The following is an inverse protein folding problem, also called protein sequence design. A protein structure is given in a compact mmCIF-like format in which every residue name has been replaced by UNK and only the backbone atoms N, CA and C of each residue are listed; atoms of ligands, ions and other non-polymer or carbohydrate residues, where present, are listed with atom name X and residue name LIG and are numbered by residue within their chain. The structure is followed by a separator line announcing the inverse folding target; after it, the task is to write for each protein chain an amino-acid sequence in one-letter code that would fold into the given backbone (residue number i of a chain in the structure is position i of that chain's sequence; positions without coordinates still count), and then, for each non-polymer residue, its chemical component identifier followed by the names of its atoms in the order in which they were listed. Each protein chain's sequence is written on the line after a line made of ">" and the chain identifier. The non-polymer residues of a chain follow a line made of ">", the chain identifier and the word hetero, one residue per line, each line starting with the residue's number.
data_IF_927894384347
#
_entry.id   IF_927894384347
#
_cell.length_a   1.000
_cell.length_b   1.000
_cell.length_c   1.000
_cell.angle_alpha   90.00
_cell.angle_beta   90.00
_cell.angle_gamma   90.00
#
_symmetry.space_group_name_H-M   'P 1'
#
loop_
_entity.id
_entity.type
_entity.pdbx_description
1 polymer ?
#
# COMPACT_ATOMS: atom_id res chain seq x y z
N UNK A 1 15.27 -27.31 14.28
CA UNK A 1 16.01 -25.64 13.85
C UNK A 1 17.15 -25.10 13.71
N UNK A 2 17.86 -25.65 12.71
CA UNK A 2 18.92 -25.69 12.39
C UNK A 2 19.75 -24.57 12.04
N UNK A 3 20.86 -24.76 12.45
CA UNK A 3 22.18 -23.15 12.11
C UNK A 3 22.43 -22.92 11.30
N UNK A 4 21.55 -22.66 9.81
CA UNK A 4 21.95 -22.70 8.75
C UNK A 4 21.13 -21.64 8.89
N UNK A 5 20.23 -21.02 9.15
CA UNK A 5 19.45 -19.65 9.13
C UNK A 5 20.42 -18.19 9.45
N UNK A 6 21.97 -18.99 10.48
CA UNK A 6 22.71 -17.92 11.39
C UNK A 6 23.85 -17.28 10.11
N UNK A 7 23.97 -17.87 9.36
CA UNK A 7 25.15 -17.19 8.19
C UNK A 7 24.31 -16.82 6.94
N UNK A 8 23.43 -16.23 6.91
CA UNK A 8 23.62 -14.87 5.79
C UNK A 8 25.10 -14.56 5.81
N UNK A 9 25.76 -14.69 4.90
CA UNK A 9 27.05 -13.84 4.49
C UNK A 9 26.46 -12.60 3.80
N UNK A 10 26.81 -11.32 4.29
CA UNK A 10 27.36 -10.07 3.70
C UNK A 10 27.27 -10.58 2.00
N UNK A 11 27.93 -10.80 1.55
CA UNK A 11 27.74 -11.29 0.39
C UNK A 11 26.70 -11.56 -0.60
N UNK A 12 25.99 -12.61 -0.06
CA UNK A 12 24.92 -13.72 0.19
C UNK A 12 23.46 -12.43 -0.14
N UNK A 13 23.63 -11.40 0.89
CA UNK A 13 22.57 -10.45 0.84
C UNK A 13 22.97 -9.47 -0.02
N UNK A 14 24.11 -9.19 -0.82
CA UNK A 14 24.21 -7.89 -1.97
C UNK A 14 24.35 -8.67 -3.30
N UNK A 15 24.12 -9.81 -3.36
CA UNK A 15 24.07 -10.81 -4.57
C UNK A 15 22.29 -10.96 -4.67
N UNK A 16 21.32 -11.14 -3.86
CA UNK A 16 20.18 -11.15 -3.56
C UNK A 16 19.09 -9.71 -3.65
N UNK A 17 20.03 -8.28 -3.41
CA UNK A 17 19.75 -6.81 -3.55
C UNK A 17 19.92 -6.60 -4.43
N UNK A 18 21.25 -6.89 -5.11
CA UNK A 18 21.38 -6.83 -6.89
C UNK A 18 20.93 -7.43 -7.45
N UNK A 19 20.30 -8.58 -7.43
CA UNK A 19 19.48 -9.44 -8.49
C UNK A 19 18.09 -9.29 -8.44
N UNK A 20 17.72 -8.70 -7.43
CA UNK A 20 15.71 -8.11 -7.08
C UNK A 20 15.99 -6.62 -8.32
N UNK A 21 17.05 -6.09 -8.37
CA UNK A 21 17.27 -4.36 -8.57
C UNK A 21 17.44 -4.73 -9.84
N UNK A 22 18.42 -5.53 -10.34
CA UNK A 22 18.46 -5.83 -12.01
C UNK A 22 17.51 -6.61 -12.27
N UNK A 23 16.32 -7.57 -11.93
CA UNK A 23 15.26 -8.08 -12.38
C UNK A 23 14.18 -6.87 -12.50
N UNK A 24 13.97 -5.85 -11.43
CA UNK A 24 13.25 -4.75 -11.49
C UNK A 24 13.42 -3.93 -12.51
N UNK A 25 14.69 -3.66 -12.61
CA UNK A 25 15.43 -2.98 -13.82
C UNK A 25 14.99 -3.20 -15.43
N UNK A 26 15.50 -4.68 -15.39
CA UNK A 26 14.76 -5.34 -16.27
C UNK A 26 13.18 -5.70 -17.37
N UNK A 27 12.66 -5.79 -15.92
CA UNK A 27 11.53 -5.56 -15.92
C UNK A 27 10.68 -4.32 -16.25
N UNK A 28 11.07 -3.13 -16.12
CA UNK A 28 10.47 -1.97 -16.67
C UNK A 28 11.17 -2.26 -18.08
N UNK A 29 12.59 -2.39 -18.11
CA UNK A 29 13.20 -1.98 -19.55
C UNK A 29 11.99 -3.07 -20.86
N UNK A 30 11.66 -3.80 -20.14
CA UNK A 30 10.62 -4.94 -20.89
C UNK A 30 9.50 -4.17 -21.07
N UNK A 31 9.19 -3.74 -20.03
CA UNK A 31 7.70 -2.90 -19.66
C UNK A 31 7.84 -1.49 -21.36
N UNK A 32 9.03 -1.05 -21.12
CA UNK A 32 8.82 0.29 -22.05
C UNK A 32 9.12 -0.29 -23.45
N UNK A 33 9.45 -1.55 -23.76
CA UNK A 33 9.68 -1.62 -24.84
C UNK A 33 8.61 -2.75 -26.06
N UNK A 34 7.68 -3.26 -24.83
CA UNK A 34 6.47 -4.16 -24.94
C UNK A 34 5.28 -3.50 -24.81
N UNK A 35 5.25 -2.27 -23.90
CA UNK A 35 3.70 -2.06 -23.35
C UNK A 35 3.29 -3.04 -22.05
N UNK A 36 3.71 -4.24 -22.47
CA UNK A 36 3.09 -5.36 -21.60
C UNK A 36 3.72 -5.20 -19.95
N UNK A 37 2.44 -4.84 -19.14
CA UNK A 37 2.70 -4.60 -17.89
C UNK A 37 3.50 -5.28 -17.27
N UNK A 38 4.58 -4.27 -16.13
CA UNK A 38 5.75 -4.96 -15.56
C UNK A 38 5.62 -6.03 -14.60
N UNK A 39 4.18 -6.01 -13.91
CA UNK A 39 4.39 -6.63 -12.75
C UNK A 39 4.00 -8.19 -13.23
N UNK A 40 3.07 -8.06 -14.80
CA UNK A 40 3.05 -9.64 -15.20
C UNK A 40 4.35 -9.99 -15.26
N UNK A 41 5.51 -9.98 -15.78
CA UNK A 41 7.23 -9.89 -15.70
C UNK A 41 7.34 -10.45 -14.28
N UNK A 42 7.11 -9.56 -13.19
CA UNK A 42 7.38 -9.90 -11.85
C UNK A 42 6.80 -11.46 -11.23
N UNK A 43 6.08 -11.19 -11.72
CA UNK A 43 5.15 -12.73 -11.26
C UNK A 43 5.95 -13.62 -11.84
N UNK A 44 5.65 -14.10 -12.85
CA UNK A 44 6.16 -15.30 -13.71
C UNK A 44 7.97 -14.93 -13.81
N UNK A 45 8.84 -14.33 -13.05
CA UNK A 45 9.88 -14.55 -12.99
C UNK A 45 9.98 -15.15 -11.54
N UNK A 46 8.94 -14.63 -10.45
CA UNK A 46 9.01 -14.57 -9.41
C UNK A 46 8.62 -16.35 -9.23
N UNK A 47 7.53 -16.93 -9.72
CA UNK A 47 7.32 -18.11 -9.81
C UNK A 47 8.62 -19.29 -10.36
N UNK A 48 8.96 -18.95 -11.34
CA UNK A 48 9.75 -19.52 -11.94
C UNK A 48 11.37 -19.51 -10.99
N UNK A 49 11.73 -18.24 -10.16
CA UNK A 49 12.65 -18.52 -9.78
C UNK A 49 12.69 -19.07 -8.42
N UNK A 50 11.37 -19.16 -7.79
CA UNK A 50 11.19 -19.52 -6.30
C UNK A 50 10.70 -20.78 -6.10
N UNK A 51 9.59 -20.89 -7.06
CA UNK A 51 8.92 -22.89 -6.67
C UNK A 51 9.21 -23.50 -7.81
N UNK A 52 9.58 -23.05 -9.09
CA UNK A 52 10.33 -24.09 -10.18
C UNK A 52 11.54 -24.21 -9.82
N UNK A 53 12.38 -23.15 -9.10
CA UNK A 53 14.11 -23.42 -9.32
C UNK A 53 14.33 -23.19 -8.07
N UNK A 54 14.04 -23.14 -7.35
CA UNK A 54 13.96 -23.95 -5.68
C UNK A 54 14.62 -22.82 -5.22
N UNK A 55 15.37 -21.74 -5.94
CA UNK A 55 16.38 -20.63 -5.69
C UNK A 55 16.05 -19.84 -3.82
N UNK A 56 14.42 -19.58 -3.82
CA UNK A 56 14.28 -19.22 -2.75
C UNK A 56 13.68 -19.67 -1.93
N UNK A 57 14.22 -20.27 -0.33
CA UNK A 57 12.94 -20.92 0.68
C UNK A 57 11.84 -20.12 0.91
N UNK A 58 11.06 -20.94 1.00
CA UNK A 58 9.39 -20.63 1.36
C UNK A 58 9.49 -19.93 2.40
N UNK A 59 10.06 -20.64 3.50
CA UNK A 59 10.11 -19.78 4.73
C UNK A 59 11.19 -18.40 4.95
N UNK A 60 12.43 -18.45 4.50
CA UNK A 60 12.46 -16.99 3.82
C UNK A 60 11.91 -15.84 3.40
N UNK A 61 11.03 -16.36 2.52
CA UNK A 61 10.03 -15.41 1.36
C UNK A 61 8.78 -15.13 2.77
N UNK A 62 8.68 -15.46 3.66
CA UNK A 62 7.44 -15.77 4.63
C UNK A 62 7.96 -14.69 5.80
N UNK A 63 9.31 -14.91 6.19
CA UNK A 63 9.91 -13.76 7.05
C UNK A 63 10.03 -12.41 6.60
N UNK A 64 10.79 -12.32 5.40
CA UNK A 64 11.18 -10.67 4.77
C UNK A 64 9.87 -10.37 3.57
N UNK A 65 8.96 -10.82 3.49
CA UNK A 65 7.74 -10.52 2.98
C UNK A 65 6.97 -9.61 3.52
N UNK A 66 6.89 -9.68 4.94
CA UNK A 66 5.99 -8.63 5.61
C UNK A 66 6.59 -7.26 5.72
N UNK A 67 8.16 -7.49 6.14
CA UNK A 67 8.88 -6.43 6.32
C UNK A 67 9.08 -5.56 4.84
N UNK A 68 9.30 -6.41 4.17
CA UNK A 68 9.59 -5.34 2.47
C UNK A 68 8.18 -4.81 2.69
N UNK A 69 6.97 -5.74 2.38
CA UNK A 69 5.53 -5.08 2.10
C UNK A 69 5.25 -3.56 3.03
N UNK A 70 5.53 -3.73 3.74
CA UNK A 70 5.83 -2.96 5.01
C UNK A 70 6.50 -1.69 4.37
N UNK A 71 7.37 -1.75 4.44
CA UNK A 71 8.69 -1.08 3.91
C UNK A 71 8.25 -0.28 2.52
N UNK A 72 7.68 -1.23 1.56
CA UNK A 72 7.87 -0.70 0.16
C UNK A 72 6.49 0.12 0.10
N UNK A 73 5.89 0.03 1.10
CA UNK A 73 4.22 0.75 1.44
C UNK A 73 4.63 2.06 1.52
N UNK A 74 5.46 2.02 2.28
CA UNK A 74 5.57 3.58 3.53
C UNK A 74 6.32 4.64 2.42
N UNK A 75 7.37 3.81 1.49
CA UNK A 75 8.11 4.44 0.67
C UNK A 75 7.07 4.86 -0.73
N UNK A 76 6.50 3.87 -1.12
CA UNK A 76 5.66 4.58 -2.25
C UNK A 76 4.59 6.06 -1.76
N UNK A 77 3.79 5.41 -0.70
CA UNK A 77 2.94 6.13 -0.19
C UNK A 77 3.61 8.03 0.36
N UNK A 78 5.02 7.57 0.83
CA UNK A 78 5.44 8.90 0.46
C UNK A 78 6.09 9.42 -0.89
N UNK A 79 6.51 8.98 -1.39
CA UNK A 79 6.79 9.39 -2.67
C UNK A 79 5.81 10.10 -3.34
N UNK A 80 4.37 9.66 -3.61
CA UNK A 80 3.22 10.53 -3.37
C UNK A 80 3.12 11.38 -3.15
N UNK A 81 2.89 11.32 -1.63
CA UNK A 81 3.05 12.49 -0.68
C UNK A 81 3.96 13.48 -1.51
N UNK A 82 5.29 13.27 -1.70
CA UNK A 82 5.59 14.75 -1.96
C UNK A 82 5.88 15.05 -3.40
N UNK A 83 4.94 14.34 -4.25
CA UNK A 83 4.51 15.16 -5.74
C UNK A 83 3.23 16.17 -5.34
N UNK A 84 2.18 15.64 -4.40
CA UNK A 84 1.24 16.63 -4.30
C UNK A 84 1.48 18.03 -3.80
N UNK A 85 1.06 18.69 -4.32
CA UNK A 85 0.76 20.33 -3.35
C UNK A 85 -0.44 20.59 -2.47
N UNK A 86 0.10 20.48 -1.33
CA UNK A 86 -0.94 20.76 0.02
C UNK A 86 -2.20 21.96 -0.23
N UNK A 87 -1.72 22.44 -1.32
CA UNK A 87 -3.28 23.28 -2.21
C UNK A 87 -3.83 23.03 -2.71
N UNK A 88 -3.55 22.24 -3.85
CA UNK A 88 -4.19 21.27 -4.79
C UNK A 88 -5.10 20.30 -4.10
N UNK A 89 -4.56 19.32 -2.83
CA UNK A 89 -4.96 18.28 -2.27
C UNK A 89 -6.03 18.55 -1.59
N UNK A 90 -5.90 20.24 -0.41
CA UNK A 90 -7.00 20.74 0.39
C UNK A 90 -8.23 21.26 -0.89
N UNK A 91 -7.93 21.52 -1.76
CA UNK A 91 -9.04 22.13 -2.88
C UNK A 91 -10.02 20.86 -3.23
N UNK A 92 -9.31 19.68 -3.75
CA UNK A 92 -9.58 18.87 -4.55
C UNK A 92 -10.00 17.54 -3.26
N UNK A 93 -9.65 17.49 -2.56
CA UNK A 93 -9.67 16.33 -1.50
C UNK A 93 -11.03 15.92 -0.74
N UNK A 94 -12.22 17.23 -0.89
CA UNK A 94 -13.44 16.75 -0.34
C UNK A 94 -14.22 15.87 -1.83
N UNK A 95 -13.78 16.03 -2.86
CA UNK A 95 -14.13 16.04 -4.23
C UNK A 95 -13.98 14.83 -4.31
N UNK A 96 -12.96 14.18 -4.61
CA UNK A 96 -11.86 13.07 -4.39
C UNK A 96 -12.03 12.05 -3.90
N UNK A 97 -11.82 12.42 -2.29
CA UNK A 97 -12.87 11.53 -1.08
C UNK A 97 -14.35 10.90 -1.58
N UNK A 98 -15.32 11.95 -1.55
CA UNK A 98 -16.80 11.41 -1.60
C UNK A 98 -16.78 10.38 -3.06
N UNK A 99 -15.99 10.52 -4.05
CA UNK A 99 -15.81 9.76 -5.93
C UNK A 99 -14.82 8.23 -4.92
N UNK A 100 -14.35 8.64 -4.23
CA UNK A 100 -13.70 7.47 -4.06
C UNK A 100 -14.44 6.43 -2.98
N UNK A 101 -15.18 7.06 -1.68
CA UNK A 101 -15.59 6.41 -0.82
C UNK A 101 -17.00 6.10 -1.91
N UNK A 102 -17.65 6.40 -3.14
CA UNK A 102 -18.55 5.98 -3.94
C UNK A 102 -18.14 4.81 -4.66
N UNK A 103 -16.92 4.98 -5.46
CA UNK A 103 -16.59 4.10 -6.70
C UNK A 103 -15.77 2.41 -5.62
N UNK A 104 -15.62 2.79 -4.51
CA UNK A 104 -14.66 2.03 -3.49
C UNK A 104 -16.15 1.13 -2.88
N UNK A 105 -16.66 1.45 -1.92
CA UNK A 105 -17.78 1.10 -1.55
C UNK A 105 -18.73 0.46 -3.14
N UNK A 106 -18.84 0.91 -3.71
CA UNK A 106 -19.81 0.15 -4.91
C UNK A 106 -18.98 -1.10 -4.94
N UNK A 107 -18.08 -0.73 -5.70
CA UNK A 107 -17.09 -2.06 -6.02
C UNK A 107 -16.86 -3.48 -5.34
N UNK A 108 -16.59 -2.96 -3.90
CA UNK A 108 -16.62 -3.92 -2.67
C UNK A 108 -17.62 -4.85 -2.66
N UNK A 109 -18.70 -3.63 -2.54
CA UNK A 109 -20.21 -4.60 -2.43
C UNK A 109 -20.91 -5.53 -3.16
N UNK A 110 -20.73 -5.06 -5.14
CA UNK A 110 -20.17 -5.30 -5.99
C UNK A 110 -19.88 -7.00 -5.39
N UNK A 111 -18.49 -6.93 -5.93
CA UNK A 111 -17.91 -8.36 -5.86
C UNK A 111 -18.26 -9.01 -4.11
N UNK A 112 -18.65 -8.77 -3.23
CA UNK A 112 -18.60 -9.06 -1.86
C UNK A 112 -20.38 -9.82 -2.15
N UNK A 113 -20.98 -9.50 -2.96
CA UNK A 113 -22.42 -9.98 -3.04
C UNK A 113 -22.24 -10.79 -4.75
N UNK A 114 -21.47 -10.73 -5.71
CA UNK A 114 -21.46 -11.86 -6.62
C UNK A 114 -20.64 -13.22 -5.44
N UNK A 115 -19.54 -13.19 -4.20
CA UNK A 115 -18.75 -14.08 -3.88
C UNK A 115 -19.67 -14.64 -3.00
N UNK A 116 -20.70 -14.41 -2.30
CA UNK A 116 -21.54 -14.54 -1.28
C UNK A 116 -22.63 -14.91 -2.08
N UNK A 117 -23.44 -14.85 -2.92
CA UNK A 117 -24.83 -15.20 -3.45
C UNK A 117 -24.74 -16.06 -4.46
N UNK A 118 -23.43 -15.58 -5.79
CA UNK A 118 -22.84 -17.11 -6.77
C UNK A 118 -22.56 -17.83 -6.53
N UNK A 119 -21.69 -17.75 -5.86
CA UNK A 119 -20.76 -18.56 -5.30
C UNK A 119 -20.51 -19.44 -3.82
N UNK A 120 -21.53 -19.05 -3.36
CA UNK A 120 -21.70 -19.24 -1.67
C UNK A 120 -20.57 -19.40 -1.09
N UNK A 121 -19.91 -18.55 -0.96
CA UNK A 121 -18.39 -18.27 -0.32
C UNK A 121 -18.97 -17.99 0.92
N UNK A 122 -18.00 -18.04 1.87
CA UNK A 122 -18.87 -18.10 3.63
C UNK A 122 -17.96 -16.47 3.64
N UNK A 123 -18.90 -15.25 4.66
CA UNK A 123 -19.03 -14.23 4.52
C UNK A 123 -17.55 -13.48 5.06
N UNK A 124 -16.86 -14.03 5.74
CA UNK A 124 -15.21 -13.32 5.87
C UNK A 124 -14.47 -13.68 4.77
N UNK A 125 -14.14 -14.87 3.99
CA UNK A 125 -13.53 -14.83 3.04
C UNK A 125 -14.06 -13.77 2.39
N UNK A 126 -15.16 -13.73 1.89
CA UNK A 126 -15.97 -12.85 1.06
C UNK A 126 -15.65 -11.45 1.07
N UNK A 127 -15.74 -10.98 2.03
CA UNK A 127 -15.48 -9.44 2.79
C UNK A 127 -13.57 -9.14 2.73
N UNK A 128 -12.92 -10.40 3.25
CA UNK A 128 -11.66 -10.25 3.23
C UNK A 128 -11.44 -9.72 1.22
N UNK A 129 -11.71 -10.52 0.60
CA UNK A 129 -11.13 -10.56 -1.06
C UNK A 129 -12.42 -9.56 -1.55
N UNK A 130 -13.39 -9.02 -1.42
CA UNK A 130 -13.97 -8.31 -1.54
C UNK A 130 -13.26 -6.50 -1.24
N UNK A 131 -13.21 -6.85 -0.27
CA UNK A 131 -11.92 -5.54 0.55
C UNK A 131 -10.55 -5.34 -0.32
N UNK A 132 -9.95 -6.28 -0.44
CA UNK A 132 -8.76 -6.41 -1.45
C UNK A 132 -8.72 -6.14 -2.95
N UNK A 133 -9.71 -6.70 -3.63
CA UNK A 133 -9.50 -6.40 -5.13
C UNK A 133 -10.81 -5.60 -5.35
N UNK A 134 -11.77 -4.71 -4.59
CA UNK A 134 -13.22 -4.36 -4.62
C UNK A 134 -12.72 -2.55 -4.70
N UNK A 135 -11.68 -1.98 -4.54
CA UNK A 135 -11.12 -0.97 -4.24
C UNK A 135 -9.86 -0.15 -5.35
N UNK A 136 -8.99 -1.14 -5.98
CA UNK A 136 -7.73 -1.10 -6.36
C UNK A 136 -7.59 -0.58 -7.62
N UNK A 137 -7.28 1.12 -7.63
CA UNK A 137 -7.00 2.03 -8.75
C UNK A 137 -5.48 1.69 -8.23
N UNK A 138 -4.60 1.07 -9.14
CA UNK A 138 -3.18 0.98 -9.05
C UNK A 138 -2.18 2.01 -9.37
N UNK A 139 -1.71 2.84 -8.79
CA UNK A 139 -1.15 3.98 -9.43
C UNK A 139 0.03 3.83 -10.52
N UNK A 140 0.41 2.31 -9.67
CA UNK A 140 1.50 1.96 -11.11
C UNK A 140 1.30 1.78 -12.53
N UNK A 141 -0.20 1.20 -12.82
CA UNK A 141 -1.10 1.43 -13.97
C UNK A 141 -1.55 3.16 -14.29
N UNK A 142 -2.36 3.44 -12.93
CA UNK A 142 -3.23 5.02 -13.99
C UNK A 142 -1.94 6.28 -13.40
N UNK A 143 -0.73 6.06 -12.33
CA UNK A 143 -0.35 6.99 -12.83
C UNK A 143 0.32 7.47 -13.28
N UNK A 144 1.29 5.74 -14.05
CA UNK A 144 1.85 6.06 -15.34
C UNK A 144 0.93 6.59 -16.62
N UNK A 145 0.04 6.47 -17.27
CA UNK A 145 -0.90 6.64 -17.74
C UNK A 145 -1.40 7.65 -17.72
N UNK A 146 -1.85 8.55 -16.52
CA UNK A 146 -1.92 10.01 -16.29
C UNK A 146 -0.43 10.62 -16.60
N UNK A 147 0.34 10.58 -16.20
CA UNK A 147 1.58 11.17 -16.88
C UNK A 147 1.92 10.75 -18.47
N UNK A 148 1.57 9.94 -18.71
CA UNK A 148 1.63 9.67 -20.51
C UNK A 148 1.19 10.20 -20.90
N UNK A 149 -0.34 10.72 -20.89
CA UNK A 149 -1.63 10.85 -21.84
C UNK A 149 -1.97 12.49 -20.95
N UNK A 150 -1.60 12.74 -19.97
CA UNK A 150 -2.50 14.24 -19.34
C UNK A 150 -1.55 15.05 -19.67
N UNK A 151 -2.23 15.90 -20.45
CA UNK A 151 -1.83 17.79 -21.17
C UNK A 151 -1.99 17.87 -20.28
N UNK A 152 -2.85 18.19 -18.79
CA UNK A 152 -3.88 18.50 -17.73
C UNK A 152 -3.42 17.97 -16.40
N UNK A 153 -2.42 18.61 -15.70
CA UNK A 153 -2.02 18.58 -14.41
C UNK A 153 -2.66 18.16 -13.24
N UNK A 154 -4.12 18.65 -13.96
CA UNK A 154 -5.34 18.56 -12.46
C UNK A 154 -5.63 17.09 -12.53
N UNK A 155 -6.10 16.69 -13.86
CA UNK A 155 -6.31 14.71 -13.61
C UNK A 155 -5.32 14.09 -12.81
N UNK A 156 -3.75 14.60 -13.45
CA UNK A 156 -2.82 13.85 -12.53
C UNK A 156 -3.18 14.16 -11.06
N UNK A 157 -3.48 14.75 -10.37
CA UNK A 157 -3.52 15.24 -9.08
C UNK A 157 -4.56 14.35 -8.44
N UNK A 158 -5.60 14.85 -9.06
CA UNK A 158 -7.01 13.97 -8.64
C UNK A 158 -7.11 12.58 -8.93
N UNK A 159 -6.45 12.19 -9.92
CA UNK A 159 -6.14 10.52 -9.84
C UNK A 159 -5.03 10.14 -8.64
N UNK A 160 -4.19 10.46 -8.64
CA UNK A 160 -3.34 10.43 -7.59
C UNK A 160 -3.49 10.44 -6.00
N UNK A 161 -4.69 11.33 -6.10
CA UNK A 161 -5.16 11.54 -4.77
C UNK A 161 -6.78 10.05 -4.51
N UNK A 162 -7.05 10.34 -5.60
CA UNK A 162 -8.29 8.77 -5.56
C UNK A 162 -7.39 7.61 -5.38
N UNK A 163 -6.44 7.60 -5.75
CA UNK A 163 -5.94 6.42 -5.83
C UNK A 163 -5.07 6.11 -4.61
N UNK A 164 -4.34 7.16 -4.08
CA UNK A 164 -4.21 7.33 -2.72
C UNK A 164 -5.10 6.68 -1.54
N UNK A 165 -6.04 7.58 -1.55
CA UNK A 165 -6.99 7.71 -0.83
C UNK A 165 -7.85 6.17 -0.40
N UNK A 166 -7.70 5.55 -2.11
CA UNK A 166 -8.35 3.98 -2.05
C UNK A 166 -7.33 2.74 -0.92
N UNK A 167 -6.16 3.02 -1.47
CA UNK A 167 -5.23 2.09 -0.84
C UNK A 167 -5.25 2.20 0.68
N UNK A 168 -5.45 3.73 0.78
CA UNK A 168 -5.49 3.99 2.52
C UNK A 168 -7.14 2.89 3.55
N UNK A 169 -8.35 3.70 2.00
CA UNK A 169 -9.54 2.99 2.90
C UNK A 169 -9.39 1.50 2.88
N UNK A 170 -9.39 1.07 1.87
CA UNK A 170 -8.96 -0.52 1.56
C UNK A 170 -7.99 -1.10 2.63
N UNK A 171 -6.65 -0.52 2.91
CA UNK A 171 -6.00 -1.06 4.01
C UNK A 171 -7.03 -0.91 5.55
N UNK A 172 -7.58 -0.23 5.84
CA UNK A 172 -8.27 0.10 7.01
C UNK A 172 -9.37 -0.57 7.59
N UNK A 173 -10.12 -0.77 6.27
CA UNK A 173 -11.59 -2.05 5.78
C UNK A 173 -10.83 -2.98 6.35
N UNK A 174 -10.11 -3.50 5.33
CA UNK A 174 -9.17 -4.90 5.62
C UNK A 174 -8.64 -5.21 6.95
N UNK A 175 -7.96 -4.10 7.89
CA UNK A 175 -7.51 -4.47 9.33
C UNK A 175 -8.72 -4.48 10.43
N UNK A 176 -10.23 -3.90 9.82
CA UNK A 176 -10.80 -3.42 10.40
C UNK A 176 -11.87 -5.03 10.91
N UNK A 177 -11.72 -5.44 9.44
CA UNK A 177 -12.86 -6.62 9.14
C UNK A 177 -11.97 -8.00 9.82
N UNK A 178 -10.54 -7.98 9.45
CA UNK A 178 -9.28 -8.71 10.14
C UNK A 178 -9.89 -8.98 11.88
N UNK A 179 -10.13 -7.89 12.34
CA UNK A 179 -10.15 -7.85 13.95
C UNK A 179 -11.76 -7.82 14.00
N UNK A 180 -12.39 -8.10 13.53
CA UNK A 180 -14.15 -8.04 13.74
C UNK A 180 -14.06 -9.86 13.32
N UNK A 181 -13.54 -10.54 12.67
CA UNK A 181 -13.25 -11.60 12.41
C UNK A 181 -12.63 -12.44 13.75
N UNK A 182 -10.85 -12.05 14.29
CA UNK A 182 -10.74 -12.43 15.51
C UNK A 182 -10.72 -12.08 16.62
N UNK A 183 -12.03 -11.39 16.80
CA UNK A 183 -12.56 -10.89 17.86
C UNK A 183 -14.19 -11.51 17.94
N UNK A 184 -14.92 -12.82 17.06
CA UNK A 184 -15.82 -13.18 16.55
C UNK A 184 -16.75 -12.24 17.04
N UNK A 185 -16.34 -11.21 16.50
CA UNK A 185 -17.93 -10.03 16.74
C UNK A 185 -18.73 -10.55 15.34
N UNK A 186 -20.28 -10.41 15.65
CA UNK A 186 -20.92 -11.42 14.17
C UNK A 186 -21.44 -10.34 13.31
N UNK A 187 -21.67 -10.26 12.02
CA UNK A 187 -22.25 -9.51 11.11
C UNK A 187 -23.88 -8.93 11.13
N UNK A 188 -24.30 -8.97 12.13
CA UNK A 188 -25.47 -8.07 12.47
C UNK A 188 -25.10 -7.21 12.44
N UNK A 189 -26.18 -6.53 12.77
CA UNK A 189 -26.89 -4.98 13.02
C UNK A 189 -26.04 -4.11 14.19
N UNK A 190 -25.98 -4.82 15.21
CA UNK A 190 -24.76 -4.62 16.62
C UNK A 190 -23.48 -4.81 16.30
N UNK A 191 -22.97 -6.07 15.41
CA UNK A 191 -21.62 -5.90 15.09
C UNK A 191 -21.00 -4.93 14.04
N UNK A 192 -21.93 -4.59 13.04
CA UNK A 192 -22.17 -3.66 12.06
C UNK A 192 -21.43 -2.10 12.78
N UNK A 193 -21.97 -1.86 13.97
CA UNK A 193 -22.15 -0.88 14.76
C UNK A 193 -20.69 -0.80 15.29
N UNK A 194 -20.28 -1.69 15.63
CA UNK A 194 -18.65 -1.82 16.52
C UNK A 194 -18.12 -2.16 15.40
N UNK A 195 -17.97 -2.41 14.26
CA UNK A 195 -17.42 -2.39 13.03
C UNK A 195 -16.49 -1.08 12.55
N UNK A 196 -18.21 -0.10 12.22
CA UNK A 196 -18.36 1.31 11.82
C UNK A 196 -17.29 1.77 12.75
N UNK A 197 -17.66 1.72 14.38
CA UNK A 197 -16.93 2.22 15.45
C UNK A 197 -15.35 2.37 15.41
N UNK A 198 -15.31 0.60 15.09
CA UNK A 198 -13.43 0.60 14.93
C UNK A 198 -12.95 0.96 13.95
N UNK A 199 -13.42 1.07 12.99
CA UNK A 199 -13.34 1.75 11.58
C UNK A 199 -12.46 3.36 11.90
N UNK A 200 -13.73 4.16 12.94
CA UNK A 200 -13.84 5.56 12.65
C UNK A 200 -12.44 5.99 13.66
N UNK A 201 -12.25 4.51 14.92
CA UNK A 201 -11.03 4.66 16.02
C UNK A 201 -9.53 4.81 15.55
N UNK A 202 -9.51 4.00 14.67
CA UNK A 202 -8.75 3.66 14.16
C UNK A 202 -8.38 4.77 12.65
N UNK A 203 -8.82 4.72 12.57
CA UNK A 203 -8.52 5.98 11.54
C UNK A 203 -8.11 7.67 11.98
N UNK A 204 -8.90 7.65 12.89
CA UNK A 204 -9.49 8.97 13.57
C UNK A 204 -7.78 9.42 14.40
N UNK A 205 -7.22 7.79 15.05
CA UNK A 205 -5.91 7.74 15.74
C UNK A 205 -4.67 7.90 14.95
N UNK A 206 -4.52 7.26 13.72
CA UNK A 206 -3.70 7.30 12.86
C UNK A 206 -3.59 9.01 11.58
N UNK A 207 -4.82 9.32 11.63
CA UNK A 207 -4.77 10.72 11.29
C UNK A 207 -4.39 11.61 12.32
N UNK A 208 -4.63 11.39 13.61
CA UNK A 208 -4.29 12.50 14.47
C UNK A 208 -2.56 12.77 14.62
N UNK A 209 -2.25 11.19 14.44
CA UNK A 209 -0.53 10.81 15.19
C UNK A 209 0.36 11.35 13.87
N UNK A 210 -0.58 11.33 12.20
CA UNK A 210 0.16 12.00 11.22
C UNK A 210 -0.24 13.27 11.25
N UNK A 211 -0.76 14.04 11.38
CA UNK A 211 -1.07 15.80 11.47
C UNK A 211 0.08 15.77 12.38
N UNK A 212 0.18 15.51 13.69
CA UNK A 212 1.26 15.89 15.26
C UNK A 212 2.33 15.89 14.13
N UNK A 213 2.77 14.91 13.81
CA UNK A 213 4.09 14.06 13.00
C UNK A 213 4.65 15.02 12.02
N UNK A 214 3.50 15.49 11.32
CA UNK A 214 3.72 16.23 10.31
C UNK A 214 3.87 17.74 10.36
N UNK A 215 3.26 18.20 11.48
CA UNK A 215 3.86 19.12 12.50
C UNK A 215 5.05 19.50 12.83
N UNK A 216 5.08 18.67 13.66
CA UNK A 216 6.44 18.44 14.12
C UNK A 216 7.59 18.34 13.06
N UNK A 217 7.71 18.17 12.14
CA UNK A 217 8.46 17.57 11.08
C UNK A 217 8.86 18.96 10.46
N UNK A 218 7.76 19.27 10.14
CA UNK A 218 7.85 20.71 9.32
C UNK A 218 8.37 22.00 10.00
N UNK A 219 8.08 21.69 11.56
CA UNK A 219 9.04 22.77 11.98
C UNK A 219 10.14 22.44 12.29
N UNK A 220 10.83 21.08 12.44
CA UNK A 220 12.28 20.88 12.12
C UNK A 220 12.75 21.56 10.89
N UNK A 221 12.02 20.65 9.50
CA UNK A 221 12.51 21.45 8.13
C UNK A 221 12.89 23.22 8.29
N UNK A 222 12.34 23.73 9.06
CA UNK A 222 12.12 25.26 8.58
C UNK A 222 13.45 25.69 9.68
N UNK A 223 14.35 25.12 10.40
CA UNK A 223 14.90 25.57 11.01
C UNK A 223 16.52 24.57 10.31
N UNK A 224 16.02 23.16 9.87
CA UNK A 224 17.37 22.74 9.64
C UNK A 224 17.37 22.92 7.99
N UNK A 225 16.69 23.46 6.92
CA UNK A 225 16.57 23.51 5.83
C UNK A 225 17.65 23.65 4.61
N UNK A 226 19.20 24.34 5.64
CA UNK A 226 20.17 24.42 5.17
C UNK A 226 21.12 23.09 4.99
N UNK A 227 20.69 22.34 5.96
CA UNK A 227 21.80 21.32 6.65
C UNK A 227 21.73 20.45 5.29
N UNK A 228 22.67 19.62 4.91
CA UNK A 228 23.11 18.89 4.15
C UNK A 228 22.24 17.19 4.68
N UNK A 229 21.69 16.49 3.39
CA UNK A 229 21.10 15.25 3.85
C UNK A 229 19.84 15.19 4.65
N UNK A 230 18.80 16.82 4.63
CA UNK A 230 17.62 16.44 5.22
C UNK A 230 16.57 15.72 5.20
N UNK A 231 16.64 14.58 3.72
CA UNK A 231 16.33 14.23 2.88
C UNK A 231 16.26 13.05 3.47
N UNK A 232 17.27 12.13 3.84
CA UNK A 232 17.77 11.41 4.45
C UNK A 232 17.36 11.23 6.44
N UNK A 233 17.31 12.20 6.93
CA UNK A 233 16.63 12.38 8.44
C UNK A 233 14.89 12.11 7.89
N UNK A 234 14.29 13.37 6.69
CA UNK A 234 13.24 12.44 6.50
C UNK A 234 12.47 11.11 6.12
N UNK A 235 13.25 10.40 5.39
CA UNK A 235 13.13 8.95 5.60
C UNK A 235 13.39 8.59 6.58
N UNK A 236 14.09 8.55 7.44
CA UNK A 236 14.07 7.73 9.31
C UNK A 236 12.85 8.87 9.74
N UNK A 237 12.23 9.73 9.40
CA UNK A 237 11.41 10.02 10.63
C UNK A 237 9.93 9.65 10.28
N UNK A 238 9.89 9.48 8.64
CA UNK A 238 9.11 8.66 7.95
C UNK A 238 8.86 7.06 8.86
N UNK A 239 9.95 6.32 8.79
CA UNK A 239 9.88 5.02 8.93
C UNK A 239 9.89 5.17 10.66
N UNK A 240 10.58 5.96 11.52
CA UNK A 240 9.79 6.30 12.74
C UNK A 240 8.29 6.24 13.22
N UNK A 241 7.93 7.30 12.57
CA UNK A 241 6.34 7.62 12.61
C UNK A 241 5.31 6.30 12.42
N UNK A 242 5.50 5.71 11.05
CA UNK A 242 5.11 4.51 11.15
C UNK A 242 5.33 3.43 11.50
N UNK A 243 6.69 2.79 12.62
CA UNK A 243 6.29 1.78 13.71
C UNK A 243 5.87 2.38 14.75
N UNK A 244 5.56 3.93 14.99
CA UNK A 244 5.15 4.10 16.21
C UNK A 244 3.54 4.10 16.07
N UNK A 245 2.96 4.31 15.00
CA UNK A 245 1.41 4.07 14.14
C UNK A 245 1.34 2.74 14.47
N UNK A 246 1.67 1.78 13.94
CA UNK A 246 1.68 -0.04 13.76
C UNK A 246 1.48 -0.30 14.80
N UNK A 247 2.67 -0.13 15.99
CA UNK A 247 2.25 -0.59 17.42
C UNK A 247 1.30 0.06 18.28
#
# INVERSE_FOLDING_TARGET
>A
MSKSLMMISAISVFVFLSAIIFIGFFGNMAFKKTGFPEIFFLIAFGFVVGPVLGFFPVDLVKLIAPMMSSLTLAMILFGFGLEIYVKELLKESFSALLRTLIYVGLSITSVFYILTYFFNWPLYPALFLSVTIGGETTVAVVGYYAKMLSTNKNLFVSVTMEAALNSLITIVLFSTFLNSYLNNITLDLDGAKAIIASFFSKFSVSFLIGVVAALIWLRFIRIAYDVKYLYIATFGYLLMTYAFVEV
#
